data_IF_984153784937
#
_entry.id   IF_984153784937
#
_cell.length_a   1.000
_cell.length_b   1.000
_cell.length_c   1.000
_cell.angle_alpha   90.00
_cell.angle_beta   90.00
_cell.angle_gamma   90.00
#
_symmetry.space_group_name_H-M   'P 1'
#
loop_
_entity.id
_entity.type
_entity.pdbx_description
1 polymer ?
#
# COMPACT_ATOMS: atom_id res chain seq x y z
N UNK A 1 1.99 -27.15 -8.17
CA UNK A 1 3.27 -26.34 -7.77
C UNK A 1 3.21 -24.96 -8.56
N UNK A 2 2.42 -24.89 -9.69
CA UNK A 2 2.12 -23.12 -10.23
C UNK A 2 1.91 -22.48 -9.62
N UNK A 3 0.95 -22.97 -8.15
CA UNK A 3 -0.06 -22.01 -7.38
C UNK A 3 0.68 -21.76 -6.61
N UNK A 4 1.59 -22.39 -5.85
CA UNK A 4 2.69 -22.22 -4.97
C UNK A 4 3.84 -21.52 -5.36
N UNK A 5 4.12 -20.83 -6.78
CA UNK A 5 5.04 -19.93 -7.04
C UNK A 5 4.79 -18.62 -6.79
N UNK A 6 2.97 -18.74 -7.22
CA UNK A 6 2.70 -17.15 -7.61
C UNK A 6 2.49 -16.86 -6.37
N UNK A 7 1.91 -17.34 -5.22
CA UNK A 7 1.99 -17.08 -3.74
C UNK A 7 3.13 -16.50 -2.89
N UNK A 8 4.28 -17.46 -3.47
CA UNK A 8 5.61 -17.59 -2.91
C UNK A 8 6.05 -15.85 -3.47
N UNK A 9 5.83 -15.50 -4.50
CA UNK A 9 6.17 -14.24 -5.23
C UNK A 9 5.18 -13.16 -5.03
N UNK A 10 4.05 -13.91 -4.97
CA UNK A 10 2.87 -12.58 -4.00
C UNK A 10 3.57 -12.30 -2.79
N UNK A 11 3.89 -13.05 -1.55
CA UNK A 11 4.28 -12.54 -0.60
C UNK A 11 5.60 -11.90 -0.53
N UNK A 12 6.82 -12.72 -1.24
CA UNK A 12 7.72 -11.87 -1.24
C UNK A 12 7.43 -10.08 -1.76
N UNK A 13 6.53 -10.10 -2.36
CA UNK A 13 6.26 -8.31 -3.58
C UNK A 13 5.55 -7.70 -2.23
N UNK A 14 4.74 -8.57 -1.49
CA UNK A 14 3.91 -7.90 -0.21
C UNK A 14 5.00 -7.07 0.70
N UNK A 15 5.99 -8.52 0.93
CA UNK A 15 6.86 -8.17 2.17
C UNK A 15 7.80 -6.74 2.06
N UNK A 16 8.46 -6.69 0.50
CA UNK A 16 9.13 -5.77 0.12
C UNK A 16 8.58 -4.56 0.18
N UNK A 17 7.17 -4.47 -0.52
CA UNK A 17 6.69 -3.07 -0.66
C UNK A 17 6.05 -2.63 0.33
N UNK A 18 5.83 -3.77 1.51
CA UNK A 18 5.41 -3.07 3.13
C UNK A 18 6.64 -2.68 4.60
N UNK A 19 8.10 -3.19 3.80
CA UNK A 19 8.82 -2.65 4.25
C UNK A 19 8.93 -0.89 3.44
N UNK A 20 9.21 -1.06 2.36
CA UNK A 20 9.18 0.31 2.02
C UNK A 20 8.19 1.19 2.38
N UNK A 21 6.93 0.92 2.67
CA UNK A 21 5.86 1.68 3.13
C UNK A 21 5.72 1.73 4.23
N UNK A 22 6.14 1.01 5.50
CA UNK A 22 6.77 0.94 6.74
C UNK A 22 7.78 2.16 6.67
N UNK A 23 8.74 2.26 5.80
CA UNK A 23 10.01 3.50 5.96
C UNK A 23 9.28 4.42 5.62
N UNK A 24 8.86 4.72 4.82
CA UNK A 24 7.69 5.65 4.02
C UNK A 24 6.47 6.24 4.87
N UNK A 25 6.05 5.48 5.96
CA UNK A 25 5.29 5.85 6.66
C UNK A 25 6.04 6.59 8.12
N UNK A 26 7.05 6.07 8.38
CA UNK A 26 8.49 6.56 9.10
C UNK A 26 8.51 7.31 9.10
N UNK A 27 9.00 8.32 7.49
CA UNK A 27 9.17 9.25 7.04
C UNK A 27 8.28 10.47 7.30
N UNK A 28 6.92 10.09 6.40
CA UNK A 28 5.82 11.41 6.70
C UNK A 28 5.40 11.69 8.04
N UNK A 29 5.08 10.56 8.85
CA UNK A 29 4.70 10.84 10.55
C UNK A 29 5.62 11.89 11.08
N UNK A 30 7.21 11.37 10.91
CA UNK A 30 7.84 12.00 11.38
C UNK A 30 8.33 13.68 11.42
N UNK A 31 8.33 13.71 10.00
CA UNK A 31 8.54 15.02 9.24
C UNK A 31 7.03 15.89 9.50
N UNK A 32 5.83 15.50 9.40
CA UNK A 32 4.68 16.19 9.53
C UNK A 32 4.38 16.02 11.10
N UNK A 33 5.42 15.70 11.86
CA UNK A 33 5.27 15.36 13.43
C UNK A 33 3.86 15.40 14.11
N UNK A 34 3.33 14.10 13.08
CA UNK A 34 2.61 14.02 13.82
C UNK A 34 2.61 12.76 14.90
N UNK A 35 2.17 13.20 15.99
CA UNK A 35 2.20 12.93 17.50
C UNK A 35 1.16 11.28 17.56
N UNK A 36 -0.03 11.15 17.22
CA UNK A 36 -0.44 9.64 16.78
C UNK A 36 -1.68 10.05 17.44
N UNK A 37 -2.22 11.37 18.28
CA UNK A 37 -3.40 11.79 19.02
C UNK A 37 -4.51 12.44 18.38
N UNK A 38 -4.54 12.02 16.78
CA UNK A 38 -5.45 12.50 15.82
C UNK A 38 -7.06 11.74 16.53
N UNK A 39 -6.83 10.41 17.33
CA UNK A 39 -8.39 9.91 17.56
C UNK A 39 -9.12 10.23 19.01
N UNK A 40 -9.69 10.25 19.40
CA UNK A 40 -10.42 10.31 20.94
C UNK A 40 -9.98 8.69 21.38
N UNK A 41 -10.08 8.10 21.10
CA UNK A 41 -9.52 6.58 21.78
C UNK A 41 -7.96 6.25 21.79
N UNK A 42 -7.18 7.10 21.30
CA UNK A 42 -5.72 6.79 21.00
C UNK A 42 -5.77 8.19 22.60
N UNK A 43 -6.40 8.97 22.97
CA UNK A 43 -6.29 9.80 23.99
C UNK A 43 -6.64 9.58 25.35
N UNK A 44 -8.08 8.69 25.20
CA UNK A 44 -8.51 8.11 25.52
C UNK A 44 -7.75 6.56 26.34
N UNK A 45 -6.74 5.68 25.35
CA UNK A 45 -5.76 4.53 25.58
C UNK A 45 -4.74 4.99 26.17
N UNK A 46 -4.00 6.30 26.42
CA UNK A 46 -2.38 6.85 26.74
C UNK A 46 -2.96 6.95 28.11
N UNK A 47 -4.64 7.99 28.77
CA UNK A 47 -4.81 7.96 29.98
C UNK A 47 -5.12 6.58 30.57
N UNK A 48 -5.75 6.08 30.38
CA UNK A 48 -5.60 5.03 30.85
C UNK A 48 -5.14 3.46 31.59
N UNK A 49 -3.68 3.89 30.46
CA UNK A 49 -2.65 3.16 30.54
C UNK A 49 -1.59 4.01 30.98
N UNK A 50 -1.74 5.15 31.79
CA UNK A 50 -0.92 5.72 32.56
C UNK A 50 0.57 5.99 31.14
N UNK A 51 0.35 6.54 29.80
CA UNK A 51 1.67 6.49 29.14
C UNK A 51 2.35 5.77 28.72
N UNK A 52 1.76 4.21 29.16
CA UNK A 52 2.99 3.61 28.56
C UNK A 52 2.90 2.33 27.21
N UNK A 53 1.99 3.49 26.67
CA UNK A 53 1.76 2.99 25.37
C UNK A 53 2.27 4.25 24.23
N UNK A 54 3.39 3.28 23.20
CA UNK A 54 3.39 4.29 22.05
C UNK A 54 2.64 5.04 21.01
N UNK A 55 1.77 5.44 21.56
CA UNK A 55 0.58 6.12 20.36
C UNK A 55 1.33 6.63 19.09
N UNK A 56 2.60 7.07 18.92
CA UNK A 56 2.71 7.37 17.40
C UNK A 56 3.40 6.10 17.05
N UNK A 57 3.85 5.23 17.71
CA UNK A 57 3.99 3.61 17.03
C UNK A 57 2.73 3.10 16.94
N UNK A 58 1.49 3.44 17.83
CA UNK A 58 0.08 2.48 17.15
C UNK A 58 -0.10 3.16 15.76
N UNK A 59 -0.11 4.73 15.88
CA UNK A 59 -0.54 5.29 14.50
C UNK A 59 0.52 4.54 13.34
N UNK A 60 1.76 4.56 13.42
CA UNK A 60 2.41 3.67 12.25
C UNK A 60 1.89 2.10 12.09
N UNK A 61 1.68 1.62 13.02
CA UNK A 61 0.96 0.24 13.00
C UNK A 61 -0.27 0.40 12.40
N UNK A 62 -1.15 1.20 12.76
CA UNK A 62 -2.77 1.34 11.92
C UNK A 62 -2.50 1.56 10.42
N UNK A 63 -1.24 2.76 10.04
CA UNK A 63 -0.94 2.67 8.66
C UNK A 63 -0.23 1.23 8.04
N UNK A 64 0.74 1.01 9.07
CA UNK A 64 1.03 -0.39 7.96
C UNK A 64 0.09 -1.46 7.96
N UNK A 65 -1.09 -1.75 8.96
CA UNK A 65 -1.62 -3.13 8.82
C UNK A 65 -3.10 -2.31 7.92
N UNK A 66 -3.38 -1.17 7.56
CA UNK A 66 -4.43 -0.95 6.67
C UNK A 66 -3.67 -0.92 5.27
N UNK A 67 -2.31 -0.32 4.66
CA UNK A 67 -2.00 -0.64 3.27
C UNK A 67 -1.89 -2.41 3.28
N UNK A 68 -1.83 -3.14 4.44
CA UNK A 68 -1.12 -4.47 4.33
C UNK A 68 -2.26 -5.09 3.76
N UNK A 69 -3.48 -4.52 4.09
CA UNK A 69 -4.73 -5.62 3.27
C UNK A 69 -5.09 -5.41 1.86
N UNK A 70 -4.29 -4.12 1.34
CA UNK A 70 -4.64 -3.65 0.41
C UNK A 70 -3.43 -4.38 -0.99
N UNK A 71 -2.36 -4.27 -0.29
CA UNK A 71 -1.36 -4.57 -0.83
C UNK A 71 -1.56 -6.34 -0.53
N UNK A 72 -1.84 -7.37 -0.15
CA UNK A 72 -2.20 -8.99 0.12
C UNK A 72 -2.96 -8.87 -1.43
N UNK A 73 -4.07 -8.15 -1.82
CA UNK A 73 -4.68 -8.33 -3.24
C UNK A 73 -4.00 -8.09 -4.24
N UNK A 74 -2.90 -7.33 -4.08
CA UNK A 74 -2.95 -6.59 -5.59
C UNK A 74 -1.71 -7.27 -6.04
N UNK A 75 -0.88 -7.66 -4.70
CA UNK A 75 0.63 -8.57 -5.50
C UNK A 75 0.10 -10.19 -5.64
N UNK A 76 -0.39 -10.26 -5.34
CA UNK A 76 -1.12 -12.04 -6.18
C UNK A 76 -2.02 -12.21 -6.96
N UNK A 77 -2.97 -10.83 -7.25
CA UNK A 77 -3.28 -10.53 -8.72
C UNK A 77 -2.34 -10.21 -9.95
N UNK A 78 -1.00 -9.41 -9.38
CA UNK A 78 -0.03 -9.08 -9.93
C UNK A 78 0.77 -10.33 -10.45
N UNK A 79 0.86 -11.17 -9.67
CA UNK A 79 1.93 -12.21 -9.78
C UNK A 79 1.27 -13.42 -10.85
N UNK A 80 -0.02 -12.98 -10.51
CA UNK A 80 -1.13 -13.92 -11.05
C UNK A 80 -1.09 -13.86 -12.79
N UNK A 81 -1.59 -12.50 -12.92
CA UNK A 81 -1.32 -11.67 -14.39
C UNK A 81 0.14 -12.36 -15.41
N UNK A 82 1.36 -12.04 -14.33
CA UNK A 82 2.94 -12.49 -14.70
C UNK A 82 2.53 -13.97 -15.44
N UNK A 83 2.17 -14.94 -14.44
CA UNK A 83 2.20 -16.17 -14.75
C UNK A 83 1.44 -16.86 -15.87
N UNK A 84 0.15 -15.93 -16.15
CA UNK A 84 -1.01 -16.43 -17.01
C UNK A 84 -0.50 -15.51 -18.46
N UNK A 85 0.36 -14.95 -18.57
CA UNK A 85 0.85 -14.17 -19.86
C UNK A 85 2.19 -14.65 -20.27
N UNK A 86 2.78 -15.23 -19.19
CA UNK A 86 3.69 -16.60 -19.50
C UNK A 86 3.72 -17.63 -20.07
N UNK A 87 2.39 -18.05 -19.23
CA UNK A 87 1.42 -19.54 -20.25
C UNK A 87 1.03 -19.44 -21.45
N UNK A 88 0.83 -18.45 -22.20
CA UNK A 88 0.40 -18.20 -23.41
C UNK A 88 1.36 -18.12 -24.29
N UNK A 89 2.61 -18.03 -24.11
CA UNK A 89 4.01 -18.02 -24.87
C UNK A 89 5.14 -18.33 -23.97
N UNK A 90 5.54 -19.63 -25.04
CA UNK A 90 6.88 -20.61 -24.76
C UNK A 90 7.88 -19.67 -24.90
N UNK A 91 7.91 -18.75 -25.79
CA UNK A 91 9.60 -17.74 -25.39
C UNK A 91 8.61 -16.40 -25.53
N UNK A 92 9.04 -16.04 -24.60
CA UNK A 92 8.70 -14.65 -24.06
C UNK A 92 9.74 -14.23 -23.90
N UNK A 93 10.23 -13.11 -23.65
CA UNK A 93 11.86 -12.07 -23.24
C UNK A 93 11.06 -10.95 -22.08
N UNK A 94 12.22 -11.09 -21.17
CA UNK A 94 11.61 -10.69 -20.08
C UNK A 94 10.83 -9.02 -20.14
N UNK A 95 11.71 -8.53 -21.27
CA UNK A 95 10.87 -6.70 -21.43
C UNK A 95 9.76 -6.84 -21.55
N UNK A 96 9.16 -7.48 -22.31
CA UNK A 96 7.88 -7.87 -23.08
C UNK A 96 6.85 -8.37 -22.01
N UNK A 97 7.46 -9.16 -21.42
CA UNK A 97 6.63 -10.01 -20.19
C UNK A 97 6.25 -8.82 -19.06
N UNK A 98 7.38 -8.16 -18.70
CA UNK A 98 7.63 -7.17 -17.87
C UNK A 98 6.38 -6.07 -18.03
N UNK A 99 6.58 -5.51 -19.54
CA UNK A 99 5.79 -4.16 -19.87
C UNK A 99 4.23 -5.00 -20.50
N UNK A 100 4.10 -5.76 -20.91
CA UNK A 100 2.35 -6.33 -20.90
C UNK A 100 1.67 -6.28 -19.47
N UNK A 101 2.76 -7.40 -18.22
CA UNK A 101 1.89 -7.33 -16.89
C UNK A 101 2.11 -5.85 -16.47
N UNK A 102 2.78 -4.97 -16.62
CA UNK A 102 2.84 -3.64 -16.24
C UNK A 102 1.79 -2.86 -16.74
N UNK A 103 1.11 -3.16 -17.82
CA UNK A 103 0.22 -1.93 -18.60
C UNK A 103 -1.02 -2.99 -17.78
N UNK A 104 -1.22 -3.52 -17.69
CA UNK A 104 -2.74 -4.30 -17.31
C UNK A 104 -2.78 -3.87 -15.25
N UNK A 105 -1.01 -3.91 -14.92
CA UNK A 105 -1.20 -3.36 -13.49
C UNK A 105 -1.44 -2.28 -12.89
N UNK A 106 -0.97 -1.16 -14.39
CA UNK A 106 -1.35 0.13 -14.03
C UNK A 106 -2.73 0.63 -13.96
N UNK A 107 -3.51 -0.07 -15.02
CA UNK A 107 -5.14 -0.11 -15.24
C UNK A 107 -5.66 -0.80 -13.87
N UNK A 108 -5.65 -1.75 -13.56
CA UNK A 108 -6.14 -1.82 -12.42
C UNK A 108 -5.56 -0.95 -11.03
N UNK A 109 -3.98 -0.58 -10.45
CA UNK A 109 -4.28 0.14 -9.56
C UNK A 109 -4.27 1.93 -9.96
N UNK A 110 -4.67 2.24 -10.74
CA UNK A 110 -5.00 3.74 -11.03
C UNK A 110 -6.93 3.66 -10.37
N UNK A 111 -7.39 2.28 -11.05
CA UNK A 111 -8.28 1.97 -9.99
C UNK A 111 -8.84 2.32 -8.75
N UNK A 112 -7.75 1.25 -8.10
CA UNK A 112 -8.54 1.01 -6.37
C UNK A 112 -7.86 2.46 -5.67
N UNK A 113 -6.66 3.12 -6.71
CA UNK A 113 -6.18 4.43 -6.01
C UNK A 113 -7.32 5.34 -6.01
N UNK A 114 -7.76 5.62 -6.94
CA UNK A 114 -8.78 6.33 -7.00
C UNK A 114 -9.92 5.84 -5.79
N UNK A 115 -10.41 4.63 -5.48
CA UNK A 115 -11.21 3.97 -4.65
C UNK A 115 -10.43 4.22 -3.01
N UNK A 116 -9.50 4.29 -3.36
CA UNK A 116 -8.45 4.48 -1.70
C UNK A 116 -8.67 6.03 -1.32
N UNK A 117 -8.47 6.68 -2.03
CA UNK A 117 -9.28 8.43 -1.74
C UNK A 117 -9.98 8.52 -1.57
N UNK A 118 -11.24 8.11 -2.29
CA UNK A 118 -12.30 7.72 -2.01
C UNK A 118 -12.78 7.69 -0.69
N UNK A 119 -12.09 6.33 0.10
CA UNK A 119 -12.64 5.73 1.19
C UNK A 119 -11.85 6.51 2.60
N UNK A 120 -11.04 6.92 2.03
CA UNK A 120 -10.40 8.26 3.02
C UNK A 120 -11.00 9.83 3.23
N UNK A 121 -11.11 10.03 1.95
CA UNK A 121 -12.25 11.44 1.56
C UNK A 121 -13.73 11.08 2.82
N UNK A 122 -14.45 9.42 2.10
CA UNK A 122 -15.55 9.29 3.00
C UNK A 122 -15.09 9.03 4.12
N UNK A 123 -14.50 8.34 4.54
CA UNK A 123 -13.70 8.56 6.36
C UNK A 123 -13.66 10.18 6.73
N UNK A 124 -13.40 10.82 6.14
CA UNK A 124 -13.19 11.90 6.62
C UNK A 124 -14.16 13.10 6.97
N UNK A 125 -15.49 12.73 5.95
CA UNK A 125 -16.61 13.78 5.68
C UNK A 125 -17.52 14.18 6.71
N UNK A 126 -17.38 13.80 8.55
CA UNK A 126 -17.55 14.08 9.44
C UNK A 126 -17.04 15.51 9.50
N UNK A 127 -15.76 15.49 9.55
CA UNK A 127 -14.63 16.27 9.86
C UNK A 127 -14.74 17.44 8.85
N UNK A 128 -14.83 17.18 7.95
CA UNK A 128 -14.86 18.32 6.94
C UNK A 128 -16.06 19.17 7.62
N UNK A 129 -17.55 18.23 7.84
CA UNK A 129 -18.73 19.46 8.37
C UNK A 129 -18.14 20.14 9.37
N UNK A 130 -17.91 19.84 10.06
CA UNK A 130 -17.17 20.69 11.05
C UNK A 130 -16.38 21.86 10.85
N UNK A 131 -15.77 21.94 9.71
CA UNK A 131 -15.24 23.34 9.50
C UNK A 131 -16.03 24.02 7.93
N UNK A 132 -17.44 23.33 8.02
CA UNK A 132 -18.39 24.41 7.38
C UNK A 132 -18.70 25.52 8.38
N UNK A 133 -19.35 25.43 9.29
CA UNK A 133 -19.82 26.22 10.22
C UNK A 133 -18.67 27.11 11.24
N UNK A 134 -17.40 26.75 11.27
CA UNK A 134 -16.49 27.42 11.59
C UNK A 134 -15.17 27.50 10.18
N UNK A 135 -15.48 28.71 9.55
CA UNK A 135 -14.37 29.06 8.26
C UNK A 135 -12.91 29.27 8.91
N UNK A 136 -12.05 28.40 9.13
CA UNK A 136 -10.47 28.51 9.44
C UNK A 136 -9.93 28.94 7.76
N UNK A 137 -8.78 30.02 7.83
CA UNK A 137 -8.23 29.49 6.52
C UNK A 137 -7.94 27.81 6.29
N UNK A 138 -7.43 27.64 4.78
CA UNK A 138 -7.16 26.33 4.27
C UNK A 138 -6.29 25.93 5.16
N UNK A 139 -5.07 26.83 5.22
CA UNK A 139 -3.60 26.51 6.05
C UNK A 139 -3.54 26.29 6.85
N UNK A 140 -4.81 26.82 7.84
CA UNK A 140 -4.62 25.73 9.46
C UNK A 140 -5.48 24.60 9.23
N UNK A 141 -6.69 24.72 8.75
CA UNK A 141 -7.05 23.52 8.52
C UNK A 141 -6.55 22.30 8.08
N UNK A 142 -5.42 21.87 7.44
CA UNK A 142 -4.36 21.67 6.62
C UNK A 142 -3.46 21.02 7.90
N UNK A 143 -3.06 21.61 8.58
CA UNK A 143 -2.56 21.48 9.79
C UNK A 143 -2.96 20.88 11.15
N UNK A 144 -4.22 20.97 11.25
CA UNK A 144 -5.18 20.31 11.89
C UNK A 144 -4.19 18.36 12.26
N UNK A 145 -3.59 17.82 13.26
CA UNK A 145 -3.23 16.51 13.43
C UNK A 145 -4.23 15.21 12.73
N UNK A 146 -5.52 15.80 13.27
CA UNK A 146 -6.49 15.05 12.29
C UNK A 146 -6.40 14.90 10.90
N UNK A 147 -6.62 15.96 10.16
CA UNK A 147 -6.26 16.22 9.09
C UNK A 147 -5.08 15.85 8.31
N UNK A 148 -4.19 16.28 9.05
CA UNK A 148 -2.66 15.52 8.54
C UNK A 148 -2.37 14.52 8.84
N UNK A 149 -2.94 13.10 9.61
CA UNK A 149 -2.75 11.85 9.58
C UNK A 149 -3.50 11.29 8.43
N UNK A 150 -4.89 11.75 8.51
CA UNK A 150 -5.63 11.40 6.88
C UNK A 150 -4.87 11.42 5.53
N UNK A 151 -4.34 12.48 5.91
CA UNK A 151 -3.69 12.96 3.96
C UNK A 151 -2.31 11.97 4.39
N UNK A 152 -1.54 11.90 5.44
CA UNK A 152 -0.25 11.02 5.65
C UNK A 152 -0.57 9.53 4.98
N UNK A 153 -2.27 8.92 6.07
CA UNK A 153 -2.15 7.59 5.51
C UNK A 153 -2.56 7.39 4.11
N UNK A 154 -3.33 8.84 3.34
CA UNK A 154 -3.71 8.74 1.68
C UNK A 154 -2.79 8.77 1.10
N UNK A 155 -1.96 9.00 1.47
CA UNK A 155 -0.38 9.54 0.45
C UNK A 155 0.09 8.41 0.64
N UNK A 156 1.12 7.76 2.06
CA UNK A 156 1.61 6.77 2.38
C UNK A 156 0.93 4.99 1.77
N UNK A 157 -0.34 5.07 1.83
CA UNK A 157 -0.99 3.91 0.97
C UNK A 157 -1.21 4.05 -0.22
N UNK A 158 -1.24 5.01 -0.89
CA UNK A 158 -1.39 5.50 -2.45
C UNK A 158 -0.03 5.55 -2.91
N UNK A 159 1.02 5.49 -2.11
CA UNK A 159 2.55 4.69 -2.99
C UNK A 159 2.84 3.98 -2.42
N UNK A 160 2.79 3.54 -1.48
CA UNK A 160 3.10 1.95 -1.14
C UNK A 160 2.17 0.86 -2.58
N UNK A 161 1.26 1.47 -2.41
CA UNK A 161 0.44 0.69 -3.46
C UNK A 161 1.13 0.63 -4.87
N UNK A 162 1.40 2.13 -5.42
CA UNK A 162 1.80 2.52 -6.74
C UNK A 162 2.85 1.49 -6.80
N UNK A 163 4.04 1.30 -5.67
CA UNK A 163 5.20 0.81 -5.30
C UNK A 163 4.97 -1.06 -6.01
N UNK A 164 3.97 -1.64 -5.26
CA UNK A 164 3.87 -2.88 -5.08
C UNK A 164 3.68 -3.39 -6.33
N UNK A 165 3.19 -2.47 -7.40
CA UNK A 165 2.84 -3.58 -8.73
C UNK A 165 4.01 -3.69 -9.53
N UNK A 166 5.17 -2.30 -9.55
CA UNK A 166 6.70 -2.73 -10.14
C UNK A 166 7.30 -4.24 -9.53
N UNK A 167 7.32 -3.81 -8.26
CA UNK A 167 8.12 -5.07 -7.05
C UNK A 167 7.63 -6.22 -7.66
N UNK A 168 6.28 -6.67 -7.34
CA UNK A 168 6.03 -7.86 -7.84
C UNK A 168 6.01 -8.25 -9.49
N UNK A 169 5.37 -7.59 -10.11
CA UNK A 169 6.00 -7.72 -11.49
C UNK A 169 7.62 -7.92 -11.74
N UNK A 170 8.31 -6.89 -11.59
CA UNK A 170 9.56 -7.97 -11.25
C UNK A 170 10.31 -9.30 -11.06
N UNK A 171 9.88 -9.04 -9.88
CA UNK A 171 9.83 -10.30 -9.12
C UNK A 171 9.38 -11.84 -9.60
N UNK A 172 8.03 -11.86 -9.87
CA UNK A 172 7.47 -12.46 -10.77
C UNK A 172 7.96 -12.94 -12.32
N UNK A 173 7.92 -11.55 -13.06
CA UNK A 173 8.71 -11.73 -14.37
C UNK A 173 10.37 -12.66 -14.48
N UNK A 174 10.81 -12.54 -13.30
CA UNK A 174 12.21 -12.89 -12.97
C UNK A 174 11.84 -14.37 -12.54
N UNK A 175 10.92 -14.68 -11.63
CA UNK A 175 11.01 -15.86 -11.51
C UNK A 175 10.09 -16.89 -12.54
N UNK A 176 9.38 -16.19 -13.47
CA UNK A 176 8.44 -17.24 -13.98
C UNK A 176 9.21 -17.99 -15.61
N UNK A 177 10.21 -16.40 -15.74
CA UNK A 177 11.13 -17.17 -17.05
C UNK A 177 12.37 -17.65 -16.80
N UNK A 178 12.85 -17.94 -15.42
CA UNK A 178 13.95 -19.24 -14.95
C UNK A 178 12.98 -20.59 -14.88
N UNK A 179 12.06 -20.77 -14.73
CA UNK A 179 10.99 -21.87 -14.12
C UNK A 179 11.22 -22.86 -15.92
N UNK A 180 11.53 -22.47 -16.68
CA UNK A 180 10.95 -22.91 -17.70
C UNK A 180 12.64 -23.73 -18.43
N UNK A 181 13.35 -23.45 -17.85
CA UNK A 181 15.09 -24.08 -18.19
C UNK A 181 15.24 -25.56 -17.60
N UNK A 182 14.31 -25.92 -16.83
CA UNK A 182 14.21 -27.68 -15.61
C UNK A 182 13.56 -28.34 -16.29
N UNK A 183 12.30 -27.48 -16.65
CA UNK A 183 11.09 -28.93 -17.61
C UNK A 183 11.67 -29.43 -18.74
N UNK A 184 12.83 -28.80 -19.76
CA UNK A 184 13.08 -29.32 -20.70
C UNK A 184 14.37 -30.25 -20.62
N UNK A 185 14.65 -30.66 -19.41
CA UNK A 185 16.07 -31.75 -18.86
C UNK A 185 15.39 -33.10 -18.39
N UNK A 186 14.62 -32.80 -18.64
CA UNK A 186 13.53 -34.26 -18.03
C UNK A 186 12.67 -35.18 -18.55
#
# INVERSE_FOLDING_TARGET
MVLIKKTLVAIAGTLISLIITGILANLFVSESRLTGFASEEASFLQAAKQGTINIQGLLLAGIIIGVLGVLDDITISQSAIVFQLKATKNKIQFGDLYTKAMNIGRDHISSMVNTLILVYAGAALPLLLLFIDNPHPFSEIVNYEIIADEIVRTLVGSIGLILAVPITTFIATWIALRWNHDASKS
#
